data_IF_836398490847
#
_entry.id   IF_836398490847
#
_cell.length_a   1.000
_cell.length_b   1.000
_cell.length_c   1.000
_cell.angle_alpha   90.00
_cell.angle_beta   90.00
_cell.angle_gamma   90.00
#
_symmetry.space_group_name_H-M   'P 1'
#
loop_
_entity.id
_entity.type
_entity.pdbx_description
1 polymer ?
#
# COMPACT_ATOMS: atom_id res chain seq x y z
N UNK A 1 -36.33 -20.55 55.04
CA UNK A 1 -36.01 -20.33 53.74
C UNK A 1 -35.40 -18.53 53.64
N UNK A 2 -34.30 -18.60 53.15
CA UNK A 2 -33.63 -17.36 53.06
C UNK A 2 -32.22 -17.69 52.29
N UNK A 3 -31.93 -17.64 50.87
CA UNK A 3 -30.64 -17.85 50.36
C UNK A 3 -30.47 -16.81 50.29
N UNK A 4 -28.94 -16.84 50.89
CA UNK A 4 -27.80 -15.81 50.25
C UNK A 4 -27.61 -15.68 49.15
N UNK A 5 -27.71 -14.70 48.45
CA UNK A 5 -27.43 -14.52 47.28
C UNK A 5 -26.26 -13.89 47.23
N UNK A 6 -24.85 -14.51 46.81
CA UNK A 6 -23.53 -13.59 46.71
C UNK A 6 -23.47 -13.47 45.08
N UNK A 7 -23.27 -12.01 45.63
CA UNK A 7 -23.54 -11.41 44.58
C UNK A 7 -21.91 -10.81 44.07
N UNK A 8 -21.19 -12.08 43.37
CA UNK A 8 -19.67 -11.83 42.93
C UNK A 8 -19.58 -10.47 41.62
N UNK A 9 -19.26 -9.48 42.08
CA UNK A 9 -19.20 -8.45 40.81
C UNK A 9 -17.71 -8.86 40.34
N UNK A 10 -17.27 -9.31 39.34
CA UNK A 10 -16.07 -9.60 38.94
C UNK A 10 -16.02 -7.82 38.15
N UNK A 11 -14.70 -7.14 38.58
CA UNK A 11 -14.41 -6.02 38.03
C UNK A 11 -13.79 -6.43 36.78
N UNK A 12 -13.91 -5.96 35.59
CA UNK A 12 -13.02 -7.11 34.32
C UNK A 12 -12.22 -5.57 34.32
N UNK A 13 -10.95 -5.04 35.26
CA UNK A 13 -10.35 -3.91 34.96
C UNK A 13 -9.35 -4.83 33.49
N UNK A 14 -9.83 -3.97 32.45
CA UNK A 14 -9.08 -4.28 31.22
C UNK A 14 -7.96 -3.12 31.19
N UNK A 15 -6.67 -3.21 31.61
CA UNK A 15 -5.93 -2.46 31.26
C UNK A 15 -5.37 -2.68 29.84
N UNK A 16 -5.80 -1.39 29.32
CA UNK A 16 -5.50 -0.78 27.81
C UNK A 16 -4.11 -0.47 27.93
N UNK A 17 -2.79 -1.47 27.59
CA UNK A 17 -2.06 -0.82 27.87
C UNK A 17 -1.50 -0.33 26.47
N UNK A 18 -1.46 1.03 26.78
CA UNK A 18 -0.91 2.12 25.80
C UNK A 18 0.58 1.94 25.81
N UNK A 19 0.83 0.67 24.29
CA UNK A 19 2.30 0.44 24.24
C UNK A 19 3.20 1.75 23.59
N UNK A 20 4.03 1.80 24.54
CA UNK A 20 4.67 2.85 24.02
C UNK A 20 5.52 3.11 22.21
N UNK A 21 5.32 3.46 22.16
CA UNK A 21 5.68 3.86 20.40
C UNK A 21 7.16 4.34 20.62
N UNK A 22 8.63 3.48 20.03
CA UNK A 22 9.96 3.69 20.47
C UNK A 22 10.26 4.74 19.46
N UNK A 23 10.93 5.78 20.09
CA UNK A 23 11.44 6.76 19.24
C UNK A 23 12.41 6.65 18.37
N UNK A 24 13.45 5.40 18.95
CA UNK A 24 14.24 4.68 17.55
C UNK A 24 13.93 3.74 17.56
N UNK A 25 13.58 2.98 16.46
CA UNK A 25 13.73 1.47 15.88
C UNK A 25 14.52 1.26 14.37
N UNK A 26 14.29 0.03 14.41
CA UNK A 26 14.80 -1.15 13.56
C UNK A 26 13.85 -2.38 13.02
N UNK A 27 13.00 -1.89 12.08
CA UNK A 27 12.16 -2.96 11.90
C UNK A 27 12.73 -3.74 10.71
N UNK A 28 11.74 -5.04 10.53
CA UNK A 28 12.00 -5.58 9.19
C UNK A 28 10.33 -5.34 8.47
N UNK A 29 10.49 -4.79 7.33
CA UNK A 29 8.84 -4.90 6.93
C UNK A 29 8.28 -5.35 6.12
N UNK A 30 6.89 -5.76 6.78
CA UNK A 30 6.05 -6.56 5.27
C UNK A 30 5.73 -5.61 4.43
N UNK A 31 5.67 -5.62 3.08
CA UNK A 31 5.32 -5.26 2.14
C UNK A 31 3.64 -5.11 1.66
N UNK A 32 3.25 -6.16 1.70
CA UNK A 32 1.68 -6.13 2.16
C UNK A 32 0.74 -5.10 2.95
N UNK A 33 1.69 -4.64 3.59
CA UNK A 33 0.71 -3.74 4.64
C UNK A 33 1.71 -2.34 4.77
N UNK A 34 0.55 -1.04 5.23
CA UNK A 34 1.28 0.03 5.63
C UNK A 34 1.97 0.03 6.83
N UNK A 35 2.70 0.50 7.57
CA UNK A 35 3.48 0.84 8.41
C UNK A 35 2.69 2.33 9.08
N UNK A 36 2.40 2.48 10.23
CA UNK A 36 2.22 3.77 11.03
C UNK A 36 3.74 4.17 11.28
N UNK A 37 4.08 5.60 10.89
CA UNK A 37 5.32 6.45 11.38
C UNK A 37 4.23 7.41 11.94
N UNK A 38 4.24 7.78 13.70
CA UNK A 38 3.96 9.00 14.37
C UNK A 38 4.82 10.45 13.66
N UNK A 39 4.57 11.55 13.83
CA UNK A 39 5.25 13.01 13.88
C UNK A 39 4.67 13.80 14.72
N UNK A 40 5.28 14.53 15.37
CA UNK A 40 4.91 15.49 16.14
C UNK A 40 5.20 17.12 15.34
N UNK A 41 5.06 17.97 15.32
CA UNK A 41 4.87 19.29 15.08
C UNK A 41 6.60 19.68 15.58
N UNK A 42 6.86 20.28 14.71
CA UNK A 42 9.02 20.85 15.34
C UNK A 42 9.79 20.11 15.34
N UNK A 43 9.68 18.68 15.22
CA UNK A 43 10.58 17.91 15.09
C UNK A 43 10.66 16.66 13.78
N UNK A 44 11.65 16.31 13.71
CA UNK A 44 11.87 15.50 12.44
C UNK A 44 11.86 14.32 12.45
N UNK A 45 11.33 13.43 11.92
CA UNK A 45 11.55 12.06 11.52
C UNK A 45 12.35 11.71 10.54
N UNK A 46 13.66 10.50 10.82
CA UNK A 46 14.42 9.67 9.46
C UNK A 46 13.97 8.31 9.45
N UNK A 47 14.00 8.05 8.10
CA UNK A 47 13.86 6.47 7.43
C UNK A 47 15.11 6.68 6.83
N UNK A 48 15.40 5.44 7.34
CA UNK A 48 16.74 4.47 6.66
C UNK A 48 16.20 3.29 5.91
N UNK A 49 16.83 3.22 4.61
CA UNK A 49 16.23 1.97 3.91
C UNK A 49 17.29 1.30 3.66
N UNK A 50 16.92 0.02 3.46
CA UNK A 50 18.08 -0.91 3.06
C UNK A 50 19.03 -0.75 1.80
N UNK A 51 17.61 -0.13 0.77
CA UNK A 51 18.76 0.13 -0.39
C UNK A 51 18.13 1.16 -0.57
N UNK A 52 19.17 2.11 -2.10
CA UNK A 52 19.04 3.58 -2.38
C UNK A 52 17.16 3.98 -2.76
N UNK A 53 16.96 5.15 -2.54
CA UNK A 53 15.26 5.53 -2.45
C UNK A 53 15.76 6.46 -4.19
N UNK A 54 14.35 5.81 -5.02
CA UNK A 54 14.51 6.62 -6.22
C UNK A 54 13.52 7.52 -6.12
N UNK A 55 12.49 7.57 -5.84
CA UNK A 55 11.28 8.17 -5.41
C UNK A 55 10.66 8.20 -4.33
N UNK A 56 9.72 9.16 -3.61
CA UNK A 56 8.74 9.80 -3.09
C UNK A 56 7.64 10.07 -3.12
N UNK A 57 6.51 9.69 -3.21
CA UNK A 57 5.35 10.23 -2.92
C UNK A 57 4.87 10.64 -1.78
N UNK A 58 4.22 11.82 -1.23
CA UNK A 58 3.54 12.27 -0.44
C UNK A 58 1.86 12.26 -0.99
N UNK A 59 0.89 12.11 0.01
CA UNK A 59 0.06 12.08 0.04
C UNK A 59 -0.41 13.91 0.17
N UNK A 60 -0.44 14.19 0.87
CA UNK A 60 -0.37 15.59 1.64
C UNK A 60 0.86 16.08 1.37
N UNK A 61 1.15 17.12 0.36
CA UNK A 61 2.48 18.18 0.51
C UNK A 61 3.00 19.11 0.97
N UNK A 62 1.32 19.63 1.03
CA UNK A 62 1.45 21.25 1.85
C UNK A 62 1.40 20.90 3.43
N UNK A 63 1.41 19.78 3.71
CA UNK A 63 1.61 19.62 5.67
C UNK A 63 2.71 18.67 5.98
N UNK A 64 2.53 17.88 4.66
CA UNK A 64 4.38 16.83 5.01
C UNK A 64 5.16 17.46 4.00
N UNK A 65 6.49 17.37 4.83
CA UNK A 65 7.77 17.42 3.67
C UNK A 65 8.73 16.37 3.73
N UNK A 66 9.07 16.02 2.70
CA UNK A 66 10.12 14.25 2.85
C UNK A 66 11.21 15.38 2.12
N UNK A 67 12.50 15.51 2.51
CA UNK A 67 13.54 15.26 2.06
C UNK A 67 14.60 14.47 2.14
N UNK A 68 15.54 14.17 1.11
CA UNK A 68 16.14 12.91 0.49
C UNK A 68 17.83 13.53 1.15
N UNK A 69 18.43 12.39 2.18
CA UNK A 69 19.53 13.16 2.42
C UNK A 69 20.24 13.20 1.66
N UNK A 70 21.31 14.94 1.35
CA UNK A 70 22.41 14.99 0.84
C UNK A 70 23.86 13.97 0.34
N UNK A 71 23.95 13.05 1.83
CA UNK A 71 25.20 12.50 2.30
C UNK A 71 24.55 11.10 1.78
N UNK A 72 23.37 10.56 2.34
CA UNK A 72 23.06 9.23 1.89
C UNK A 72 21.54 9.16 1.40
N UNK A 73 22.05 8.43 -0.20
CA UNK A 73 20.59 8.16 -1.06
C UNK A 73 19.61 7.17 -0.23
N UNK A 74 19.54 6.71 0.65
CA UNK A 74 19.13 5.68 1.80
C UNK A 74 18.40 6.23 2.61
N UNK A 75 18.48 7.63 3.14
CA UNK A 75 17.60 7.93 4.28
C UNK A 75 17.16 9.50 3.55
N UNK A 76 15.22 8.90 4.08
CA UNK A 76 14.76 9.90 3.79
C UNK A 76 14.18 10.97 5.44
N UNK A 77 14.13 11.97 5.31
CA UNK A 77 13.87 13.03 6.28
C UNK A 77 12.47 13.63 6.33
N UNK A 78 11.60 13.23 6.99
CA UNK A 78 10.16 13.98 7.34
C UNK A 78 9.89 15.19 8.15
N UNK A 79 9.41 15.71 7.91
CA UNK A 79 8.41 17.17 8.82
C UNK A 79 7.46 16.96 8.55
N UNK A 80 6.87 17.68 9.62
CA UNK A 80 5.23 17.95 9.88
C UNK A 80 5.08 19.37 9.70
N UNK A 81 4.94 20.45 8.61
CA UNK A 81 5.11 21.74 8.85
C UNK A 81 3.74 22.13 9.26
N UNK A 82 2.49 21.70 9.45
CA UNK A 82 1.46 22.19 10.17
C UNK A 82 1.05 20.96 11.30
N UNK A 83 0.64 21.50 12.47
CA UNK A 83 0.31 20.79 13.62
C UNK A 83 -0.89 20.02 13.58
N UNK A 84 -2.04 20.49 12.94
CA UNK A 84 -3.24 20.11 13.08
C UNK A 84 -3.68 19.83 11.30
N UNK A 85 -2.98 18.06 11.18
CA UNK A 85 -3.03 17.71 9.69
C UNK A 85 -3.72 16.38 9.97
N UNK A 86 -4.59 16.09 8.48
CA UNK A 86 -5.03 14.57 9.05
C UNK A 86 -3.90 13.88 8.19
N UNK A 87 -4.37 11.92 8.81
CA UNK A 87 -3.27 11.31 8.70
C UNK A 87 -3.29 11.34 7.11
N UNK A 88 -2.13 10.86 6.64
CA UNK A 88 -1.62 10.63 4.77
C UNK A 88 -0.85 9.41 4.81
N UNK A 89 -0.52 9.29 3.60
CA UNK A 89 0.37 8.17 2.84
C UNK A 89 2.04 8.55 2.21
N UNK A 90 2.78 7.54 3.13
CA UNK A 90 3.91 8.10 1.75
C UNK A 90 4.20 7.13 1.14
N UNK A 91 4.78 7.06 0.09
CA UNK A 91 5.07 5.53 -1.08
C UNK A 91 6.77 6.56 -1.47
N UNK A 92 7.34 4.99 -0.50
CA UNK A 92 8.67 4.98 -0.96
C UNK A 92 9.31 4.07 -2.06
N UNK A 93 9.73 4.39 -3.42
CA UNK A 93 10.32 3.52 -4.03
C UNK A 93 11.55 3.57 -3.60
N UNK A 94 12.28 2.08 -4.03
CA UNK A 94 13.64 1.76 -3.75
C UNK A 94 14.25 1.14 -5.17
N UNK A 95 14.98 1.08 -5.54
CA UNK A 95 15.60 0.06 -6.71
C UNK A 95 14.90 -1.07 -7.01
N UNK A 96 14.33 -1.66 -6.26
CA UNK A 96 13.69 -2.74 -6.10
C UNK A 96 12.48 -3.20 -5.55
N UNK A 97 11.92 -2.03 -4.58
CA UNK A 97 10.61 -2.29 -3.33
C UNK A 97 9.99 -0.99 -3.29
N UNK A 98 8.90 -1.07 -3.33
CA UNK A 98 8.14 -0.14 -2.84
C UNK A 98 7.21 -0.12 -1.39
N UNK A 99 7.45 0.80 -1.08
CA UNK A 99 7.27 0.96 0.71
C UNK A 99 6.18 1.53 0.70
N UNK A 100 5.30 1.44 1.52
CA UNK A 100 4.08 2.32 1.63
C UNK A 100 3.93 2.34 3.81
N UNK A 101 3.75 3.51 3.92
CA UNK A 101 3.46 4.07 5.40
C UNK A 101 2.56 5.19 5.18
N UNK A 102 1.88 4.79 6.60
CA UNK A 102 0.76 5.69 7.09
C UNK A 102 1.29 6.87 8.00
N UNK A 103 1.38 8.24 7.59
CA UNK A 103 1.91 9.28 8.74
C UNK A 103 1.12 9.73 9.50
N UNK A 104 0.92 9.53 10.76
CA UNK A 104 0.09 9.69 11.90
C UNK A 104 0.51 10.78 12.17
N UNK A 105 0.04 12.44 12.35
CA UNK A 105 0.77 13.38 13.18
C UNK A 105 0.12 13.24 14.62
N UNK A 106 1.20 13.32 15.69
CA UNK A 106 0.60 12.91 16.83
C UNK A 106 1.39 14.82 17.53
N UNK A 107 0.45 14.79 19.10
CA UNK A 107 0.63 15.39 20.21
C UNK A 107 1.57 14.99 21.42
N UNK A 108 1.57 13.88 21.33
CA UNK A 108 2.16 12.83 22.26
C UNK A 108 3.42 11.74 21.60
N UNK A 109 3.11 11.30 20.57
CA UNK A 109 3.88 10.09 20.06
C UNK A 109 4.59 10.78 18.28
N UNK A 110 5.97 10.28 18.85
CA UNK A 110 7.27 10.55 17.78
C UNK A 110 8.10 9.57 17.61
N UNK A 111 8.39 9.66 16.48
CA UNK A 111 9.27 8.74 16.30
C UNK A 111 10.74 9.31 14.82
N UNK A 112 11.58 9.03 16.31
CA UNK A 112 13.18 10.02 15.53
C UNK A 112 13.79 9.44 14.29
N UNK A 113 13.75 8.23 14.68
CA UNK A 113 14.37 7.11 13.73
C UNK A 113 14.02 6.43 13.33
N UNK A 114 13.51 5.74 12.23
CA UNK A 114 13.07 4.67 11.82
C UNK A 114 14.37 3.53 10.64
N UNK A 115 14.93 2.55 11.04
CA UNK A 115 15.41 1.94 10.16
C UNK A 115 14.77 0.64 9.59
N UNK A 116 14.60 0.81 8.20
CA UNK A 116 14.18 -0.39 7.89
C UNK A 116 15.49 -0.97 7.28
N UNK A 117 15.71 -2.41 8.09
CA UNK A 117 16.84 -3.17 7.88
C UNK A 117 16.34 -4.43 6.89
N UNK A 118 15.35 -4.75 6.32
CA UNK A 118 14.82 -5.36 5.41
C UNK A 118 13.43 -5.20 5.17
N UNK A 119 12.90 -6.38 4.14
CA UNK A 119 11.64 -6.53 4.26
C UNK A 119 10.93 -8.15 3.60
N UNK A 120 9.66 -7.92 3.59
CA UNK A 120 8.91 -9.88 3.11
C UNK A 120 7.84 -9.57 2.92
N UNK A 121 7.08 -10.59 1.71
CA UNK A 121 5.84 -9.87 0.94
C UNK A 121 6.64 -9.37 -0.41
N UNK A 122 5.19 -9.15 -0.56
CA UNK A 122 4.61 -8.30 -1.93
C UNK A 122 3.68 -7.24 -2.44
N UNK A 123 3.67 -6.27 -2.43
CA UNK A 123 2.09 -5.85 -2.91
C UNK A 123 1.20 -6.61 -3.80
N UNK A 124 0.14 -6.74 -3.93
CA UNK A 124 -0.91 -7.52 -4.32
C UNK A 124 -1.31 -6.77 -5.10
N UNK A 125 -1.30 -6.75 -6.48
CA UNK A 125 -2.15 -6.20 -7.28
C UNK A 125 -3.02 -7.11 -8.20
N UNK A 126 -4.15 -7.00 -6.91
CA UNK A 126 -5.40 -7.49 -7.93
C UNK A 126 -5.79 -6.72 -9.37
N UNK A 127 -5.83 -6.92 -9.90
CA UNK A 127 -5.80 -5.91 -11.66
C UNK A 127 -5.29 -6.37 -12.72
N UNK A 128 -5.64 -8.37 -12.98
CA UNK A 128 -6.21 -8.48 -13.93
C UNK A 128 -7.11 -8.52 -13.92
N UNK A 129 -7.71 -7.42 -14.43
CA UNK A 129 -9.28 -7.56 -15.70
C UNK A 129 -8.56 -8.47 -16.88
N UNK A 130 -8.98 -9.40 -17.27
CA UNK A 130 -8.05 -9.78 -18.51
C UNK A 130 -9.18 -9.30 -19.88
N UNK A 131 -8.44 -8.37 -20.82
CA UNK A 131 -9.51 -8.12 -21.65
C UNK A 131 -10.27 -9.00 -21.67
N UNK A 132 -11.58 -8.51 -21.72
CA UNK A 132 -12.49 -9.92 -21.68
C UNK A 132 -12.29 -9.94 -23.58
N UNK A 133 -11.85 -11.41 -23.86
CA UNK A 133 -12.16 -12.41 -25.46
C UNK A 133 -13.07 -10.50 -25.88
N UNK A 134 -13.10 -10.15 -26.93
CA UNK A 134 -13.86 -9.61 -28.13
C UNK A 134 -14.17 -11.21 -28.42
N UNK A 135 -15.00 -11.66 -28.68
CA UNK A 135 -15.59 -12.22 -29.23
C UNK A 135 -16.03 -11.78 -30.41
N UNK A 136 -15.29 -11.97 -31.23
CA UNK A 136 -15.58 -11.93 -32.33
C UNK A 136 -16.92 -12.63 -33.28
N UNK A 137 -17.99 -12.53 -33.17
CA UNK A 137 -18.84 -13.23 -33.73
C UNK A 137 -18.42 -13.87 -34.77
N UNK A 138 -17.81 -14.84 -35.01
CA UNK A 138 -17.73 -15.26 -36.24
C UNK A 138 -18.41 -15.57 -37.08
N UNK A 139 -18.97 -15.10 -38.75
CA UNK A 139 -20.39 -15.62 -39.07
C UNK A 139 -20.52 -17.10 -39.15
N UNK A 140 -21.72 -17.88 -38.71
CA UNK A 140 -22.11 -18.74 -39.01
C UNK A 140 -22.71 -18.73 -40.24
N UNK A 141 -21.90 -19.61 -41.02
CA UNK A 141 -22.33 -20.34 -42.21
C UNK A 141 -23.39 -20.98 -42.56
N UNK A 142 -24.32 -20.34 -42.94
CA UNK A 142 -25.63 -20.75 -43.04
C UNK A 142 -25.68 -21.67 -44.73
N UNK A 143 -25.56 -23.28 -44.48
CA UNK A 143 -26.25 -23.77 -45.54
C UNK A 143 -28.07 -23.54 -45.87
N UNK A 144 -27.45 -23.01 -47.12
CA UNK A 144 -29.40 -23.43 -47.65
C UNK A 144 -28.66 -23.19 -49.17
N UNK A 145 -29.26 -24.59 -49.46
CA UNK A 145 -29.45 -24.77 -50.42
C UNK A 145 -29.76 -23.91 -51.97
N UNK A 146 -28.77 -24.33 -52.87
CA UNK A 146 -29.66 -24.79 -54.21
C UNK A 146 -30.04 -23.95 -55.45
N UNK A 147 -28.73 -23.47 -56.44
CA UNK A 147 -29.54 -23.46 -57.53
C UNK A 147 -28.67 -23.82 -58.55
N UNK A 148 -28.95 -24.51 -59.84
CA UNK A 148 -28.25 -25.62 -61.22
C UNK A 148 -28.45 -24.02 -61.82
N UNK A 149 -27.43 -23.62 -62.31
CA UNK A 149 -27.39 -23.73 -64.30
C UNK A 149 -26.09 -24.43 -64.66
N UNK A 150 -26.29 -24.84 -65.75
CA UNK A 150 -25.14 -25.17 -67.28
C UNK A 150 -24.53 -24.51 -67.80
N UNK A 151 -23.41 -24.86 -68.26
CA UNK A 151 -23.06 -24.48 -69.40
C UNK A 151 -21.77 -25.13 -69.72
N UNK A 152 -21.07 -26.20 -70.10
CA UNK A 152 -20.66 -26.36 -71.57
C UNK A 152 -19.41 -25.41 -72.40
N UNK A 153 -18.18 -26.64 -72.03
CA UNK A 153 -17.26 -26.59 -73.15
C UNK A 153 -16.00 -26.55 -73.04
N UNK A 154 -15.14 -28.08 -72.71
CA UNK A 154 -14.87 -28.76 -73.51
C UNK A 154 -13.61 -27.69 -74.41
N UNK A 155 -12.15 -28.22 -74.21
CA UNK A 155 -11.50 -28.59 -75.23
C UNK A 155 -10.68 -26.80 -75.28
N UNK A 156 -9.57 -26.54 -75.53
CA UNK A 156 -8.06 -27.64 -76.15
C UNK A 156 -6.82 -27.32 -76.26
N UNK A 157 -5.86 -27.82 -75.98
CA UNK A 157 -4.62 -27.54 -76.26
C UNK A 157 -3.80 -26.33 -75.71
#
# INVERSE_FOLDING_TARGET
MQSFKTFILALFLSSTGHAEIKRISSIYKDLSQSQKIYLHGGLISVLEFPQNIVEVRIGNPKSIKAVLSQVSSKELTLYLSQQAVEPTNLIVKSEKRFYVFDIIPSKTSHQDYVKISGSYGGPSFSGTQSPAQNQVLAPSLSKSQGRIIENIKMGGE
#
